data_IF_939531035853
#
_entry.id   IF_939531035853
#
_cell.length_a   1.000
_cell.length_b   1.000
_cell.length_c   1.000
_cell.angle_alpha   90.00
_cell.angle_beta   90.00
_cell.angle_gamma   90.00
#
_symmetry.space_group_name_H-M   'P 1'
#
loop_
_entity.id
_entity.type
_entity.pdbx_description
1 polymer ?
#
# COMPACT_ATOMS: atom_id res chain seq x y z
N UNK A 1 12.13 -11.65 12.13
CA UNK A 1 11.67 -10.73 11.74
C UNK A 1 10.63 -11.39 10.62
N UNK A 2 9.32 -11.39 10.68
CA UNK A 2 8.19 -11.84 9.52
C UNK A 2 7.28 -10.73 9.11
N UNK A 3 6.85 -11.16 8.58
CA UNK A 3 6.16 -10.43 7.66
C UNK A 3 4.71 -10.67 7.38
N UNK A 4 3.82 -10.17 8.15
CA UNK A 4 2.16 -10.39 7.77
C UNK A 4 1.74 -10.56 6.61
N UNK A 5 1.22 -10.81 5.70
CA UNK A 5 0.35 -10.37 4.75
C UNK A 5 -0.87 -10.49 5.20
N UNK A 6 -1.80 -9.27 4.24
CA UNK A 6 -3.40 -10.05 5.21
C UNK A 6 -4.01 -8.64 4.02
N UNK A 7 -5.03 -9.20 3.79
CA UNK A 7 -6.42 -8.56 2.46
C UNK A 7 -7.67 -8.45 3.71
N UNK A 8 -7.59 -7.34 4.48
CA UNK A 8 -8.73 -7.55 5.77
C UNK A 8 -10.02 -7.14 5.26
N UNK A 9 -11.06 -6.99 5.29
CA UNK A 9 -12.56 -6.89 4.98
C UNK A 9 -13.38 -6.65 5.99
N UNK A 10 -14.35 -5.96 6.33
CA UNK A 10 -15.03 -5.69 7.17
C UNK A 10 -16.70 -4.81 6.60
N UNK A 11 -17.68 -5.91 6.25
CA UNK A 11 -19.05 -6.02 5.83
C UNK A 11 -19.99 -4.75 6.37
N UNK A 12 -19.69 -4.01 7.45
CA UNK A 12 -20.27 -3.33 8.32
C UNK A 12 -19.58 -2.25 7.96
N UNK A 13 -18.95 -1.77 7.29
CA UNK A 13 -18.38 -0.45 6.35
C UNK A 13 -17.33 0.10 7.30
N UNK A 14 -16.61 -1.00 8.56
CA UNK A 14 -15.47 -0.84 9.34
C UNK A 14 -14.00 -1.02 9.29
N UNK A 15 -13.55 -0.81 7.81
CA UNK A 15 -12.03 -0.94 7.14
C UNK A 15 -11.13 -1.11 8.74
N UNK A 16 -11.18 0.39 9.53
CA UNK A 16 -10.39 0.72 10.45
C UNK A 16 -10.77 -0.52 11.45
N UNK A 17 -11.64 -1.13 12.13
CA UNK A 17 -11.53 -2.26 12.80
C UNK A 17 -11.05 -3.42 12.23
N UNK A 18 -11.41 -3.83 11.42
CA UNK A 18 -10.53 -5.02 10.95
C UNK A 18 -8.98 -4.98 10.87
N UNK A 19 -8.33 -3.45 9.97
CA UNK A 19 -7.04 -3.65 10.29
C UNK A 19 -6.39 -3.19 11.30
N UNK A 20 -7.05 -2.86 12.36
CA UNK A 20 -6.36 -3.07 13.71
C UNK A 20 -6.36 -4.39 14.62
N UNK A 21 -7.69 -4.89 13.89
CA UNK A 21 -7.68 -6.35 14.54
C UNK A 21 -6.64 -7.64 14.05
N UNK A 22 -6.28 -7.13 12.28
CA UNK A 22 -5.10 -7.70 12.22
C UNK A 22 -4.16 -7.10 12.52
N UNK A 23 -3.90 -6.13 12.79
CA UNK A 23 -2.65 -5.80 13.33
C UNK A 23 -1.96 -6.32 14.50
N UNK A 24 -3.14 -6.41 15.54
CA UNK A 24 -2.81 -7.41 17.06
C UNK A 24 -2.01 -8.58 16.87
N UNK A 25 -2.37 -9.00 15.80
CA UNK A 25 -1.71 -10.41 15.34
C UNK A 25 -0.16 -10.97 15.10
N UNK A 26 0.28 -9.42 14.87
CA UNK A 26 1.72 -9.56 14.96
C UNK A 26 2.59 -9.07 16.13
N UNK A 27 3.81 -9.91 16.24
CA UNK A 27 4.28 -9.56 17.24
C UNK A 27 5.44 -8.26 17.34
N UNK A 28 6.19 -7.85 18.15
CA UNK A 28 6.42 -6.69 18.71
C UNK A 28 7.23 -6.67 17.19
N UNK A 29 8.15 -6.90 16.82
CA UNK A 29 9.17 -6.78 15.73
C UNK A 29 9.11 -6.92 14.41
N UNK A 30 7.71 -7.65 14.06
CA UNK A 30 7.13 -8.27 13.16
C UNK A 30 6.87 -6.75 12.26
N UNK A 31 6.76 -7.20 10.76
CA UNK A 31 6.01 -6.16 9.80
C UNK A 31 4.45 -6.62 9.41
N UNK A 32 4.07 -5.80 8.98
CA UNK A 32 2.55 -5.99 8.44
C UNK A 32 2.64 -5.27 6.93
N UNK A 33 1.76 -6.01 5.85
CA UNK A 33 1.40 -5.81 4.98
C UNK A 33 0.16 -6.34 4.89
N UNK A 34 -0.80 -4.89 4.52
CA UNK A 34 -2.39 -4.42 4.07
C UNK A 34 -2.04 -4.20 2.86
N UNK A 35 -2.98 -4.84 2.18
CA UNK A 35 -4.01 -4.54 0.97
C UNK A 35 -5.36 -4.76 0.65
N UNK A 36 -5.35 -4.13 -0.61
CA UNK A 36 -7.19 -3.92 -0.74
C UNK A 36 -7.15 -5.21 -2.02
N UNK A 37 -8.48 -5.67 -1.56
CA UNK A 37 -8.46 -6.83 -2.50
C UNK A 37 -8.36 -7.00 -3.87
N UNK A 38 -8.79 -6.51 -4.53
CA UNK A 38 -8.87 -5.64 -5.59
C UNK A 38 -7.34 -5.67 -6.08
N UNK A 39 -6.55 -5.35 -5.77
CA UNK A 39 -4.65 -5.91 -6.20
C UNK A 39 -4.37 -7.19 -6.81
N UNK A 40 -3.62 -7.04 -7.71
CA UNK A 40 -3.08 -7.95 -8.15
C UNK A 40 -0.83 -7.76 -8.09
N UNK A 41 -0.19 -8.74 -7.89
CA UNK A 41 1.34 -8.41 -7.64
C UNK A 41 1.54 -8.82 -9.42
N UNK A 42 2.59 -7.68 -9.81
CA UNK A 42 2.99 -8.24 -10.97
C UNK A 42 4.53 -8.67 -11.00
N UNK A 43 5.24 -8.42 -10.17
CA UNK A 43 6.52 -9.07 -9.65
C UNK A 43 6.99 -10.30 -10.56
N UNK A 44 8.14 -9.74 -10.82
CA UNK A 44 8.70 -11.39 -12.29
C UNK A 44 9.00 -12.11 -11.32
N UNK A 45 8.39 -13.46 -11.98
CA UNK A 45 8.67 -14.50 -11.55
C UNK A 45 8.40 -15.15 -10.15
N UNK A 46 6.99 -14.12 -9.46
CA UNK A 46 6.62 -14.03 -8.43
C UNK A 46 7.21 -13.68 -7.05
N UNK A 47 8.17 -13.17 -7.55
CA UNK A 47 9.23 -13.17 -5.96
C UNK A 47 8.84 -11.84 -5.62
N UNK A 48 7.76 -11.55 -5.43
CA UNK A 48 7.10 -10.31 -4.83
C UNK A 48 7.17 -10.71 -3.19
N UNK A 49 7.17 -11.88 -2.81
CA UNK A 49 7.32 -12.02 -1.01
C UNK A 49 9.14 -11.50 -1.06
N UNK A 50 9.90 -12.21 -2.02
CA UNK A 50 11.14 -11.68 -1.63
C UNK A 50 12.01 -10.06 -1.70
N UNK A 51 11.50 -9.37 -3.04
CA UNK A 51 11.61 -8.01 -3.09
C UNK A 51 11.34 -7.48 -1.77
N UNK A 52 9.86 -7.74 -1.23
CA UNK A 52 9.63 -7.39 0.10
C UNK A 52 10.11 -7.65 0.91
N UNK A 53 10.69 -8.52 1.42
CA UNK A 53 11.50 -8.60 2.49
C UNK A 53 12.91 -7.91 2.51
N UNK A 54 13.49 -7.88 1.17
CA UNK A 54 14.78 -7.28 1.00
C UNK A 54 14.74 -5.61 1.05
N UNK A 55 13.58 -4.96 0.82
CA UNK A 55 12.84 -3.79 1.00
C UNK A 55 13.14 -3.69 2.53
N UNK A 56 12.55 -4.60 2.98
CA UNK A 56 12.47 -4.08 4.27
C UNK A 56 13.62 -4.03 5.49
N UNK A 57 14.41 -5.36 4.71
CA UNK A 57 16.07 -5.43 5.50
C UNK A 57 16.73 -4.16 5.20
N UNK A 58 16.54 -3.92 4.00
CA UNK A 58 17.63 -2.14 3.72
C UNK A 58 17.16 -1.17 4.54
N UNK A 59 16.01 -0.73 4.52
CA UNK A 59 14.70 0.44 4.32
C UNK A 59 14.01 0.48 5.42
N UNK A 60 13.69 -0.96 6.69
CA UNK A 60 13.43 -0.63 7.70
C UNK A 60 13.30 -0.14 9.37
N UNK A 61 15.24 0.24 9.06
CA UNK A 61 14.66 1.17 9.97
C UNK A 61 15.23 2.98 9.57
N UNK A 62 14.70 2.98 8.41
CA UNK A 62 14.64 4.11 7.29
C UNK A 62 13.27 4.95 7.09
N UNK A 63 12.37 3.82 7.56
CA UNK A 63 10.63 4.35 7.17
C UNK A 63 9.79 3.73 8.04
N UNK A 64 8.84 4.16 8.48
CA UNK A 64 7.59 3.77 9.38
C UNK A 64 6.62 3.26 8.44
N UNK A 65 6.39 3.85 7.44
CA UNK A 65 5.27 3.14 6.68
C UNK A 65 6.11 3.12 5.04
N UNK A 66 5.83 2.31 4.31
CA UNK A 66 6.30 2.30 2.96
C UNK A 66 5.01 1.62 2.10
N UNK A 67 4.67 2.55 1.09
CA UNK A 67 3.68 1.99 -0.32
C UNK A 67 4.73 1.64 -1.31
N UNK A 68 3.54 1.33 -2.49
CA UNK A 68 4.33 0.67 -3.94
C UNK A 68 3.30 1.70 -5.02
N UNK A 69 4.50 1.66 -6.04
CA UNK A 69 3.98 2.39 -7.31
C UNK A 69 2.53 1.43 -7.66
N UNK A 70 1.92 1.88 -8.66
CA UNK A 70 0.42 1.28 -9.13
C UNK A 70 0.31 1.86 -10.89
N UNK A 71 -1.19 1.06 -11.07
CA UNK A 71 -1.42 1.90 -12.43
C UNK A 71 -2.99 3.24 -12.22
N UNK A 72 -3.60 3.12 -10.74
CA UNK A 72 -4.91 3.89 -10.73
C UNK A 72 -5.31 3.68 -9.32
N UNK A 73 -5.00 5.14 -8.63
CA UNK A 73 -5.65 5.77 -7.97
C UNK A 73 -6.06 7.39 -7.95
N UNK A 74 -6.44 7.92 -6.87
CA UNK A 74 -6.82 9.35 -7.08
C UNK A 74 -5.84 10.47 -6.77
N UNK A 75 -4.60 9.65 -5.80
CA UNK A 75 -3.36 10.63 -5.91
C UNK A 75 -2.70 10.18 -6.51
N UNK A 76 -1.69 11.05 -7.58
CA UNK A 76 -1.02 10.66 -8.43
C UNK A 76 0.89 10.79 -8.11
N UNK A 77 0.96 10.40 -6.54
CA UNK A 77 2.71 10.11 -6.36
C UNK A 77 2.90 9.21 -6.32
N UNK A 78 2.00 8.08 -6.41
CA UNK A 78 2.26 6.47 -6.18
C UNK A 78 1.87 5.80 -7.60
N UNK A 79 1.20 6.50 -8.82
CA UNK A 79 0.99 6.42 -10.03
C UNK A 79 2.18 6.38 -10.62
N UNK A 80 2.22 5.18 -11.52
CA UNK A 80 3.86 5.03 -12.57
C UNK A 80 3.13 6.13 -13.20
N UNK A 81 4.34 6.61 -13.56
CA UNK A 81 4.32 8.04 -14.39
C UNK A 81 3.55 9.27 -13.83
N UNK A 82 3.06 9.18 -12.68
CA UNK A 82 2.16 10.27 -12.30
C UNK A 82 0.77 9.91 -13.14
N UNK A 83 0.29 9.20 -13.59
CA UNK A 83 -0.39 9.01 -14.86
C UNK A 83 -1.54 8.13 -13.93
N UNK A 84 -3.13 8.47 -14.23
CA UNK A 84 -3.85 7.25 -14.37
C UNK A 84 -3.94 6.78 -15.57
N UNK A 85 -3.97 5.33 -15.23
CA UNK A 85 -3.96 4.51 -16.56
C UNK A 85 -5.58 3.99 -16.64
N UNK A 86 -6.01 4.09 -18.17
CA UNK A 86 -6.96 3.51 -18.47
C UNK A 86 -6.74 2.27 -19.29
N UNK A 87 -5.44 1.84 -19.61
CA UNK A 87 -5.09 0.42 -19.61
C UNK A 87 -5.31 -0.32 -18.68
N UNK A 88 -6.37 -1.45 -18.77
CA UNK A 88 -6.72 -2.51 -17.80
C UNK A 88 -6.47 -3.96 -18.60
N UNK A 89 -4.98 -3.78 -19.82
CA UNK A 89 -4.46 -4.86 -19.97
C UNK A 89 -3.54 -5.97 -19.19
N UNK A 90 -3.49 -6.95 -18.21
CA UNK A 90 -2.48 -6.93 -17.53
C UNK A 90 -1.32 -7.10 -18.05
N UNK A 91 -1.34 -7.40 -19.52
CA UNK A 91 0.13 -7.75 -19.88
C UNK A 91 1.09 -6.94 -20.21
N UNK A 92 0.01 -5.60 -20.46
CA UNK A 92 0.79 -4.19 -20.35
C UNK A 92 1.32 -4.05 -18.87
N UNK A 93 0.94 -4.25 -17.65
CA UNK A 93 1.33 -3.62 -16.77
C UNK A 93 2.14 -4.56 -16.36
N UNK A 94 2.23 -5.93 -16.47
CA UNK A 94 3.10 -6.96 -15.98
C UNK A 94 4.55 -6.34 -17.03
N UNK A 95 4.58 -5.47 -18.14
CA UNK A 95 5.81 -4.75 -19.10
C UNK A 95 6.27 -4.09 -17.75
N UNK A 96 5.47 -2.81 -17.20
CA UNK A 96 5.85 -1.79 -16.30
C UNK A 96 6.11 -2.22 -15.10
N UNK A 97 5.36 -3.22 -14.00
CA UNK A 97 6.03 -3.65 -13.18
C UNK A 97 7.93 -4.69 -13.73
N UNK A 98 7.95 -5.29 -14.51
CA UNK A 98 9.42 -5.40 -14.90
C UNK A 98 10.47 -4.58 -14.74
N UNK A 99 10.10 -3.83 -15.87
CA UNK A 99 11.21 -2.39 -15.79
C UNK A 99 11.56 -2.12 -14.37
N UNK A 100 10.23 -1.50 -13.50
CA UNK A 100 10.58 -1.15 -12.36
C UNK A 100 11.63 -2.00 -11.30
N UNK A 101 11.15 -3.45 -11.90
CA UNK A 101 11.55 -4.42 -10.93
C UNK A 101 13.15 -4.32 -11.14
N UNK A 102 13.71 -4.55 -12.91
CA UNK A 102 14.83 -4.29 -12.99
C UNK A 102 15.79 -2.99 -13.22
N UNK A 103 14.78 -1.97 -12.96
CA UNK A 103 15.83 -1.09 -13.13
C UNK A 103 15.50 -0.37 -10.98
N UNK A 104 14.71 -0.33 -10.24
CA UNK A 104 14.35 0.12 -8.83
C UNK A 104 14.39 -1.02 -7.85
N UNK A 105 14.00 -2.12 -8.15
CA UNK A 105 13.77 -3.85 -7.48
C UNK A 105 13.54 -2.70 -6.25
N UNK A 106 14.54 -2.98 -4.79
CA UNK A 106 14.16 -2.69 -3.87
C UNK A 106 14.25 -1.11 -2.95
N UNK A 107 14.70 -0.17 -4.38
CA UNK A 107 14.92 1.37 -3.94
C UNK A 107 14.03 2.07 -3.44
N UNK A 108 14.01 2.52 -2.54
CA UNK A 108 12.54 3.37 -1.73
C UNK A 108 12.93 5.10 -1.47
N UNK A 109 12.04 5.43 -2.18
CA UNK A 109 12.34 7.36 -1.78
C UNK A 109 11.24 7.72 -0.85
N UNK A 110 11.68 8.53 -0.34
CA UNK A 110 10.62 9.53 0.78
C UNK A 110 9.41 10.26 0.29
N UNK A 111 8.14 9.35 0.29
CA UNK A 111 6.98 10.39 -0.13
C UNK A 111 6.74 11.14 1.15
N UNK A 112 6.00 12.34 0.00
CA UNK A 112 5.88 13.66 0.73
C UNK A 112 4.04 13.54 1.03
N UNK A 113 3.33 12.87 0.89
CA UNK A 113 2.22 12.64 0.85
C UNK A 113 1.79 11.78 1.68
N UNK A 114 0.14 10.85 1.30
CA UNK A 114 0.16 10.32 1.80
C UNK A 114 0.19 8.52 1.27
N UNK A 115 0.21 7.68 1.71
CA UNK A 115 0.42 6.44 1.38
C UNK A 115 -0.97 5.65 0.86
N UNK A 116 -1.12 5.03 -0.03
CA UNK A 116 -2.28 5.25 -0.20
C UNK A 116 -2.95 3.51 -0.08
N UNK A 117 -4.30 3.37 0.88
CA UNK A 117 -4.58 2.28 1.20
C UNK A 117 -4.79 1.07 0.94
N UNK A 118 -4.55 1.01 -0.92
CA UNK A 118 -4.32 -0.75 -1.13
C UNK A 118 -2.99 -0.98 -1.36
N UNK A 119 -1.57 -0.78 -0.42
CA UNK A 119 -0.39 -1.44 -0.04
C UNK A 119 -0.12 -0.67 1.07
N UNK A 120 0.31 -1.44 1.74
CA UNK A 120 0.86 -0.12 3.27
C UNK A 120 1.81 -1.61 3.90
N UNK A 121 2.77 -1.07 3.64
CA UNK A 121 3.70 -1.80 4.88
C UNK A 121 4.54 -1.23 6.13
N UNK A 122 4.63 -1.49 7.07
CA UNK A 122 4.64 -1.37 7.97
C UNK A 122 5.27 -2.20 9.00
N UNK A 123 6.40 -1.62 10.15
CA UNK A 123 6.56 -2.31 11.47
C UNK A 123 5.64 -2.28 12.12
N UNK A 124 4.86 -3.53 13.60
CA UNK A 124 3.94 -3.59 14.63
C UNK A 124 3.86 -2.35 15.10
N UNK A 125 5.31 -1.35 15.97
CA UNK A 125 5.67 -0.42 16.24
C UNK A 125 4.89 0.85 15.66
N UNK A 126 5.11 0.99 14.22
CA UNK A 126 4.39 2.23 13.18
C UNK A 126 2.57 1.79 13.80
N UNK A 127 2.31 1.08 13.92
CA UNK A 127 0.49 0.64 14.49
C UNK A 127 0.21 1.15 15.79
N UNK A 128 1.75 1.00 16.89
CA UNK A 128 1.58 1.49 18.58
C UNK A 128 1.42 2.56 18.22
N UNK A 129 2.00 3.10 17.46
CA UNK A 129 2.08 4.44 17.60
C UNK A 129 0.99 5.42 17.06
N UNK A 130 0.16 4.93 15.83
CA UNK A 130 -1.25 5.22 15.55
C UNK A 130 -1.75 4.14 15.03
N UNK A 131 -3.22 4.28 15.75
CA UNK A 131 -3.72 3.19 15.16
C UNK A 131 -4.87 3.79 13.94
N UNK A 132 -5.44 2.55 13.40
CA UNK A 132 -6.61 3.23 11.97
C UNK A 132 -7.55 3.34 12.83
N UNK A 133 -8.34 4.44 12.27
CA UNK A 133 -9.30 5.51 11.87
C UNK A 133 -10.64 4.31 12.21
N UNK A 134 -12.00 3.83 13.49
CA UNK A 134 -12.68 3.41 12.56
C UNK A 134 -13.56 4.34 12.08
N UNK A 135 -14.68 3.26 11.33
CA UNK A 135 -15.70 4.07 10.68
C UNK A 135 -15.19 5.79 9.59
N UNK A 136 -13.83 5.17 8.88
CA UNK A 136 -13.31 6.24 7.75
C UNK A 136 -12.87 5.52 6.76
N UNK A 137 -13.75 6.00 5.87
CA UNK A 137 -13.52 5.52 3.86
C UNK A 137 -11.78 6.73 3.67
N UNK A 138 -11.17 7.95 4.47
CA UNK A 138 -10.06 8.06 4.24
C UNK A 138 -9.24 7.65 5.97
N UNK A 139 -9.00 6.56 5.77
CA UNK A 139 -8.36 5.43 6.67
C UNK A 139 -7.25 5.69 6.50
N UNK A 140 -6.37 5.91 5.52
CA UNK A 140 -5.23 5.59 4.86
C UNK A 140 -4.38 7.48 5.36
N UNK A 141 -4.90 8.05 4.74
CA UNK A 141 -4.77 9.96 5.16
C UNK A 141 -5.06 10.18 6.58
N UNK A 142 -5.60 9.61 7.32
CA UNK A 142 -5.57 9.69 8.61
C UNK A 142 -4.40 8.77 9.17
N UNK A 143 -3.86 8.00 8.91
CA UNK A 143 -2.84 7.07 9.71
C UNK A 143 -1.40 7.61 8.79
N UNK A 144 -1.12 8.21 7.66
CA UNK A 144 -0.33 8.82 6.99
C UNK A 144 -0.08 10.35 8.31
N UNK A 145 -0.89 10.70 8.00
CA UNK A 145 -1.02 12.02 8.50
C UNK A 145 -0.47 12.15 9.89
N UNK A 146 -1.54 11.28 10.61
CA UNK A 146 -0.93 11.15 11.97
C UNK A 146 0.65 10.57 12.29
N UNK A 147 1.21 9.76 11.58
CA UNK A 147 2.11 9.05 11.66
C UNK A 147 3.41 10.16 11.25
N UNK A 148 3.38 10.97 10.20
CA UNK A 148 3.95 12.40 9.86
C UNK A 148 3.87 13.20 11.32
N UNK A 149 2.97 13.71 11.67
CA UNK A 149 2.79 14.66 13.10
C UNK A 149 3.50 13.64 14.20
N UNK A 150 3.66 12.47 14.32
CA UNK A 150 4.75 11.95 15.48
C UNK A 150 6.07 11.95 15.14
N UNK A 151 6.87 12.10 13.54
CA UNK A 151 7.68 12.43 13.44
C UNK A 151 8.18 11.05 12.02
N UNK A 152 7.06 10.33 12.15
CA UNK A 152 7.20 9.30 11.35
C UNK A 152 7.92 9.44 9.73
N UNK A 153 8.58 7.98 9.30
CA UNK A 153 8.97 9.09 7.92
C UNK A 153 8.08 7.78 7.24
N UNK A 154 7.45 8.37 5.84
CA UNK A 154 7.03 7.73 4.86
C UNK A 154 7.59 7.30 3.31
N UNK A 155 7.90 6.02 2.86
CA UNK A 155 8.47 6.02 1.49
C UNK A 155 7.68 5.16 0.80
N UNK A 156 8.00 5.32 -0.84
CA UNK A 156 7.35 4.14 -1.66
C UNK A 156 8.44 3.64 -2.04
N UNK A 157 8.31 2.07 -2.08
CA UNK A 157 8.94 1.03 -3.00
C UNK A 157 8.57 1.05 -4.53
N UNK A 158 9.76 1.95 -5.35
CA UNK A 158 10.00 2.41 -6.62
C UNK A 158 9.45 1.18 -7.64
N UNK A 159 10.66 0.02 -7.38
CA UNK A 159 10.27 -0.97 -8.20
C UNK A 159 9.45 -2.26 -7.75
N UNK A 160 8.31 -2.10 -6.53
CA UNK A 160 6.94 -3.17 -6.41
C UNK A 160 6.18 -1.88 -7.29
N UNK A 161 5.79 -2.83 -8.13
CA UNK A 161 4.15 -2.57 -8.76
C UNK A 161 3.10 -3.27 -8.49
N UNK A 162 1.91 -2.65 -8.31
CA UNK A 162 1.12 -3.77 -7.95
C UNK A 162 -0.48 -3.02 -9.24
N UNK A 163 -0.99 -4.12 -10.05
CA UNK A 163 -2.12 -3.93 -10.75
C UNK A 163 -3.09 -3.51 -9.83
N UNK A 164 -3.81 -2.14 -9.72
CA UNK A 164 -4.70 -1.72 -9.08
C UNK A 164 -6.23 -2.14 -9.69
N UNK A 165 -7.18 -2.88 -9.70
CA UNK A 165 -8.32 -2.56 -10.48
C UNK A 165 -8.80 -1.31 -10.19
N UNK A 166 -9.15 -0.77 -9.31
CA UNK A 166 -9.83 0.35 -8.94
C UNK A 166 -10.84 1.11 -9.73
N UNK A 167 -11.83 0.18 -9.43
CA UNK A 167 -13.47 0.60 -10.31
C UNK A 167 -13.22 0.62 -11.44
N UNK A 168 -12.55 -0.20 -11.78
CA UNK A 168 -12.37 -0.82 -13.37
C UNK A 168 -13.78 -0.68 -14.21
N UNK A 169 -14.66 -0.71 -13.68
CA UNK A 169 -15.58 -0.82 -14.67
C UNK A 169 -16.81 0.27 -14.04
N UNK A 170 -16.11 1.28 -13.22
CA UNK A 170 -16.81 2.87 -13.11
C UNK A 170 -16.77 3.52 -13.97
N UNK A 171 -17.96 4.41 -14.45
CA UNK A 171 -18.05 5.50 -15.21
C UNK A 171 -16.45 7.02 -14.80
N UNK A 172 -17.52 7.05 -13.37
CA UNK A 172 -16.13 7.80 -12.37
C UNK A 172 -16.05 6.71 -11.67
N UNK A 173 -14.60 6.75 -11.81
CA UNK A 173 -13.91 5.84 -10.66
C UNK A 173 -13.56 6.74 -9.35
N UNK A 174 -13.99 7.72 -9.31
CA UNK A 174 -13.52 8.93 -8.08
C UNK A 174 -15.17 8.67 -7.38
N UNK A 175 -16.42 8.55 -7.74
CA UNK A 175 -17.02 8.11 -7.28
C UNK A 175 -16.90 7.62 -5.88
N UNK A 176 -17.12 8.14 -4.32
CA UNK A 176 -16.70 7.32 -3.40
C UNK A 176 -18.79 6.96 -2.17
N UNK A 177 -19.33 7.83 -3.15
CA UNK A 177 -20.67 8.21 -2.47
C UNK A 177 -21.15 6.61 -1.82
N UNK A 178 -20.53 5.30 -2.73
CA UNK A 178 -21.00 3.90 -2.15
C UNK A 178 -20.49 3.48 -1.10
N UNK A 179 -19.24 4.32 -0.81
CA UNK A 179 -18.11 3.63 0.39
C UNK A 179 -18.51 4.91 1.74
N UNK A 180 -19.36 5.40 2.08
CA UNK A 180 -20.04 6.02 3.00
C UNK A 180 -21.20 5.44 3.60
N UNK A 181 -21.02 5.66 4.99
CA UNK A 181 -22.49 5.49 5.38
C UNK A 181 -23.48 6.16 5.37
#
# INVERSE_FOLDING_TARGET
MKIWYSTPYATDKNIGRAYNEECRRAGPDDWICLRDGDTIFLTPEGKWGQQIEDIVRKYGAHFDLIGCMTNRLRGTNQLHNGQFSNDHNIQSHAGIAKELYETKYDSVRTLQGVAAGLFLLFPRRTWDMVKFREHSVTFDTHFSNMLRAKGGRIGIAEGLYLYHWYRGWAEDPFNDKHLRK
#
